data_IF_894403471616
#
_entry.id   IF_894403471616
#
_cell.length_a   1.000
_cell.length_b   1.000
_cell.length_c   1.000
_cell.angle_alpha   90.00
_cell.angle_beta   90.00
_cell.angle_gamma   90.00
#
_symmetry.space_group_name_H-M   'P 1'
#
loop_
_entity.id
_entity.type
_entity.pdbx_description
1 polymer ?
#
# COMPACT_ATOMS: atom_id res chain seq x y z
N UNK A 1 51.57 -56.66 -24.09
CA UNK A 1 51.96 -55.49 -23.68
C UNK A 1 50.32 -54.71 -23.51
N UNK A 2 50.03 -54.02 -22.16
CA UNK A 2 50.88 -53.99 -21.24
C UNK A 2 49.43 -53.79 -19.89
N UNK A 3 50.33 -53.86 -18.92
CA UNK A 3 49.44 -52.90 -17.82
C UNK A 3 48.59 -52.99 -17.06
N UNK A 4 47.56 -53.83 -16.58
CA UNK A 4 48.01 -54.32 -14.67
C UNK A 4 47.26 -53.29 -13.73
N UNK A 5 47.16 -54.05 -12.69
CA UNK A 5 46.54 -53.02 -11.52
C UNK A 5 45.24 -52.39 -11.24
N UNK A 6 44.39 -52.88 -10.46
CA UNK A 6 44.67 -53.94 -9.47
C UNK A 6 43.45 -53.51 -8.49
N UNK A 7 43.32 -54.45 -7.86
CA UNK A 7 42.44 -55.27 -6.38
C UNK A 7 42.01 -53.80 -5.45
N UNK A 8 40.35 -54.34 -4.73
CA UNK A 8 40.26 -54.48 -3.74
C UNK A 8 38.78 -54.49 -3.49
N UNK A 9 38.29 -55.47 -2.74
CA UNK A 9 36.90 -55.52 -2.39
C UNK A 9 36.48 -54.35 -1.45
N UNK A 10 34.93 -54.36 -1.56
CA UNK A 10 33.84 -54.87 -0.58
C UNK A 10 32.97 -53.55 -0.59
N UNK A 11 31.40 -54.09 -1.25
CA UNK A 11 30.06 -53.38 -0.69
C UNK A 11 29.67 -53.97 0.06
N UNK A 12 29.31 -53.06 1.51
CA UNK A 12 28.74 -53.09 2.79
C UNK A 12 27.48 -52.57 2.35
N UNK A 13 26.14 -52.58 3.13
CA UNK A 13 25.18 -52.76 3.10
C UNK A 13 24.14 -51.85 3.37
N UNK A 14 23.13 -51.27 2.84
CA UNK A 14 22.02 -50.72 3.03
C UNK A 14 21.57 -49.27 2.85
N UNK A 15 20.51 -48.42 3.05
CA UNK A 15 19.30 -48.46 2.17
C UNK A 15 19.65 -47.03 1.29
N UNK A 16 18.56 -46.73 0.32
CA UNK A 16 17.85 -45.72 -0.40
C UNK A 16 17.88 -44.38 0.41
N UNK A 17 18.62 -43.11 0.65
CA UNK A 17 18.09 -42.21 1.35
C UNK A 17 16.91 -41.45 0.12
N UNK A 18 15.95 -41.30 0.95
CA UNK A 18 14.70 -40.10 0.22
C UNK A 18 15.54 -39.14 0.43
N UNK A 19 15.38 -38.09 -1.27
CA UNK A 19 15.76 -37.09 -1.24
C UNK A 19 14.77 -36.27 -0.56
N UNK A 20 14.69 -35.59 0.32
CA UNK A 20 13.52 -34.81 0.73
C UNK A 20 13.21 -33.46 -0.38
N UNK A 21 11.39 -33.49 -0.47
CA UNK A 21 11.08 -33.13 -1.34
C UNK A 21 10.98 -31.27 -0.43
N UNK A 22 11.81 -30.83 -1.15
CA UNK A 22 11.58 -29.22 -0.97
C UNK A 22 9.93 -28.77 -1.00
N UNK A 23 9.67 -29.25 -0.09
CA UNK A 23 8.48 -28.09 0.15
C UNK A 23 8.14 -26.85 -0.54
N UNK A 24 7.67 -26.59 -1.42
CA UNK A 24 7.67 -25.67 -1.97
C UNK A 24 6.54 -24.78 -1.01
N UNK A 25 7.01 -23.96 -0.06
CA UNK A 25 6.02 -22.93 0.56
C UNK A 25 4.97 -22.12 -0.87
N UNK A 26 3.96 -23.03 -0.50
CA UNK A 26 2.86 -21.81 -1.62
C UNK A 26 2.51 -20.67 -0.26
N UNK A 27 2.93 -19.54 -1.06
CA UNK A 27 2.76 -18.26 -0.87
C UNK A 27 1.00 -18.43 -0.78
N UNK A 28 0.40 -18.25 0.12
CA UNK A 28 -1.03 -17.79 0.32
C UNK A 28 -0.93 -16.76 0.17
N UNK A 29 -1.59 -16.20 -1.48
CA UNK A 29 -1.96 -15.06 -1.84
C UNK A 29 -3.30 -14.85 -1.59
N UNK A 30 -3.96 -13.62 -1.20
CA UNK A 30 -5.08 -13.27 -0.74
C UNK A 30 -5.94 -13.25 -1.85
N UNK A 31 -7.10 -13.63 -1.88
CA UNK A 31 -8.09 -13.31 -2.98
C UNK A 31 -7.84 -11.98 -3.39
N UNK A 32 -7.66 -10.99 -2.95
CA UNK A 32 -7.72 -9.71 -3.40
C UNK A 32 -6.28 -9.49 -4.27
N UNK A 33 -5.58 -9.67 -3.80
CA UNK A 33 -4.23 -9.84 -4.43
C UNK A 33 -3.73 -10.72 -5.81
N UNK A 34 -4.73 -11.85 -5.28
CA UNK A 34 -5.15 -13.15 -6.88
C UNK A 34 -6.04 -11.87 -7.72
N UNK A 35 -6.96 -11.66 -7.24
CA UNK A 35 -7.68 -10.60 -8.21
C UNK A 35 -7.00 -9.35 -8.85
N UNK A 36 -5.99 -8.83 -7.93
CA UNK A 36 -5.10 -7.54 -8.40
C UNK A 36 -4.34 -8.18 -9.50
N UNK A 37 -3.77 -9.34 -9.57
CA UNK A 37 -2.47 -9.67 -10.57
C UNK A 37 -3.38 -10.27 -11.67
N UNK A 38 -4.13 -10.91 -11.44
CA UNK A 38 -5.44 -11.77 -12.53
C UNK A 38 -6.35 -10.74 -13.43
N UNK A 39 -6.02 -9.18 -13.15
CA UNK A 39 -6.61 -8.53 -13.70
C UNK A 39 -6.96 -7.52 -13.74
N UNK A 40 -7.16 -7.12 -12.03
CA UNK A 40 -7.47 -5.86 -12.15
C UNK A 40 -6.69 -4.87 -11.55
N UNK A 41 -6.22 -3.52 -12.71
CA UNK A 41 -5.70 -2.67 -12.77
C UNK A 41 -5.66 -1.91 -11.25
N UNK A 42 -4.90 -2.27 -10.29
CA UNK A 42 -4.94 -1.11 -8.47
C UNK A 42 -3.23 -0.69 -9.23
N UNK A 43 -3.29 0.18 -8.61
CA UNK A 43 -1.81 0.91 -8.87
C UNK A 43 -1.67 1.88 -8.02
N UNK A 44 -0.90 2.11 -6.95
CA UNK A 44 -1.00 3.15 -5.98
C UNK A 44 0.41 2.89 -5.43
N UNK A 45 1.21 4.14 -5.99
CA UNK A 45 2.27 4.52 -6.29
C UNK A 45 2.71 5.55 -4.95
N UNK A 46 3.77 5.33 -4.22
CA UNK A 46 4.13 6.92 -3.22
C UNK A 46 5.35 6.84 -3.58
N UNK A 47 5.21 8.37 -3.71
CA UNK A 47 6.24 9.59 -4.02
C UNK A 47 7.26 9.85 -2.73
N UNK A 48 8.31 9.19 -2.55
CA UNK A 48 9.33 10.09 -1.98
C UNK A 48 9.63 11.38 -2.04
N UNK A 49 9.57 12.34 -1.33
CA UNK A 49 10.09 13.64 -1.29
C UNK A 49 10.86 13.99 -0.24
N UNK A 50 11.06 13.79 0.59
CA UNK A 50 11.71 14.07 2.09
C UNK A 50 11.08 14.39 3.14
N UNK A 51 9.66 14.59 2.89
CA UNK A 51 9.06 15.07 3.91
C UNK A 51 8.93 14.09 5.50
N UNK A 52 8.71 12.66 4.70
CA UNK A 52 9.05 11.69 5.77
C UNK A 52 9.87 10.33 5.04
N UNK A 53 10.46 9.86 5.94
CA UNK A 53 11.08 8.18 5.26
C UNK A 53 9.64 7.52 4.82
N UNK A 54 9.98 6.90 3.89
CA UNK A 54 8.47 5.69 3.54
C UNK A 54 8.81 4.45 4.12
N UNK A 55 9.58 4.29 4.77
CA UNK A 55 10.15 2.82 5.35
C UNK A 55 10.14 3.10 6.86
N UNK A 56 9.67 4.34 7.62
CA UNK A 56 9.66 4.55 9.01
C UNK A 56 8.30 4.32 9.32
N UNK A 57 8.21 3.80 10.84
CA UNK A 57 7.13 3.78 11.25
C UNK A 57 5.49 5.11 10.94
N UNK A 58 6.09 5.69 11.05
CA UNK A 58 5.22 6.91 10.51
C UNK A 58 4.46 6.80 8.82
N UNK A 59 5.51 6.54 8.62
CA UNK A 59 5.07 6.41 7.04
C UNK A 59 3.94 5.18 6.53
N UNK A 60 4.68 4.07 7.05
CA UNK A 60 4.14 3.02 7.42
C UNK A 60 2.40 3.15 7.55
N UNK A 61 2.42 3.27 8.79
CA UNK A 61 0.77 3.58 8.90
C UNK A 61 0.09 4.59 7.90
N UNK A 62 0.46 6.00 7.58
CA UNK A 62 0.13 6.91 6.64
C UNK A 62 -0.47 5.81 5.55
N UNK A 63 0.90 4.97 5.06
CA UNK A 63 0.48 4.16 3.63
C UNK A 63 -0.48 3.25 4.24
N UNK A 64 -0.65 2.58 4.92
CA UNK A 64 -1.78 1.55 4.99
C UNK A 64 -2.85 2.16 5.42
N UNK A 65 -3.47 3.07 5.94
CA UNK A 65 -4.47 3.55 6.19
C UNK A 65 -4.82 4.49 4.93
N UNK A 66 -4.27 5.57 3.74
CA UNK A 66 -4.41 5.21 3.05
C UNK A 66 -4.98 4.76 1.70
N UNK A 67 -4.08 3.63 1.51
CA UNK A 67 -4.24 2.19 1.03
C UNK A 67 -5.64 1.16 1.20
N UNK A 68 -5.65 1.16 2.80
CA UNK A 68 -6.70 0.73 3.19
C UNK A 68 -8.30 1.52 2.79
N UNK A 69 -8.12 2.57 2.79
CA UNK A 69 -9.43 3.28 2.38
C UNK A 69 -9.69 3.33 1.11
N UNK A 70 -8.59 3.81 0.12
CA UNK A 70 -9.29 3.03 -1.34
C UNK A 70 -9.97 1.36 -1.58
N UNK A 71 -9.45 0.85 -0.35
CA UNK A 71 -9.88 -0.94 -0.62
C UNK A 71 -12.04 -0.81 -0.14
N UNK A 72 -11.63 0.29 0.39
CA UNK A 72 -13.38 0.77 0.99
C UNK A 72 -14.09 1.21 -0.42
N UNK A 73 -13.33 1.66 -1.32
CA UNK A 73 -13.99 2.44 -2.15
C UNK A 73 -14.54 1.74 -3.81
N UNK A 74 -13.66 0.37 -3.08
CA UNK A 74 -13.70 -0.68 -4.41
C UNK A 74 -14.20 -2.04 -4.01
N UNK A 75 -14.90 -1.93 -2.57
CA UNK A 75 -15.80 -2.59 -2.03
C UNK A 75 -15.07 -4.39 -1.38
N UNK A 76 -14.10 -3.94 -1.37
CA UNK A 76 -13.02 -5.19 -1.58
C UNK A 76 -13.30 -5.24 0.14
N UNK A 77 -12.56 -6.39 1.17
CA UNK A 77 -12.81 -6.36 2.44
C UNK A 77 -11.21 -5.43 2.63
N UNK A 78 -11.19 -4.41 2.94
CA UNK A 78 -9.86 -4.04 3.84
C UNK A 78 -9.17 -4.49 5.38
N UNK A 79 -10.35 -5.23 5.94
CA UNK A 79 -10.02 -6.15 6.84
C UNK A 79 -9.00 -7.18 6.88
N UNK A 80 -9.38 -7.78 5.90
CA UNK A 80 -8.73 -9.27 5.36
C UNK A 80 -7.33 -8.65 4.88
N UNK A 81 -7.33 -7.40 3.98
CA UNK A 81 -6.11 -7.30 3.38
C UNK A 81 -4.94 -6.36 4.51
N UNK A 82 -5.64 -5.57 5.30
CA UNK A 82 -4.93 -4.82 6.59
C UNK A 82 -5.31 -5.30 8.22
N UNK A 83 -5.45 -6.23 7.91
CA UNK A 83 -5.15 -6.89 9.80
C UNK A 83 -5.14 -5.65 10.85
N UNK A 84 -6.11 -5.53 11.66
CA UNK A 84 -6.13 -4.68 12.61
C UNK A 84 -6.86 -3.09 12.34
N UNK A 85 -7.42 -3.27 11.13
CA UNK A 85 -7.81 -1.64 10.38
C UNK A 85 -9.01 -1.40 11.11
N UNK A 86 -9.97 -2.02 11.93
CA UNK A 86 -10.71 -1.35 12.46
C UNK A 86 -10.57 -1.02 14.15
N UNK A 87 -9.41 -1.48 14.42
CA UNK A 87 -8.97 -1.22 15.93
C UNK A 87 -7.91 0.48 15.32
N UNK A 88 -7.07 0.36 14.17
CA UNK A 88 -6.35 1.54 14.14
C UNK A 88 -7.65 3.12 13.59
N UNK A 89 -8.56 2.71 12.44
CA UNK A 89 -9.14 3.65 11.84
C UNK A 89 -11.00 3.73 12.58
N UNK A 90 -11.45 3.82 13.42
CA UNK A 90 -12.63 3.19 14.10
C UNK A 90 -13.72 4.27 13.58
N UNK A 91 -13.00 5.32 13.22
CA UNK A 91 -13.64 6.93 12.79
C UNK A 91 -13.94 6.37 11.20
N UNK A 92 -14.02 5.24 10.54
CA UNK A 92 -14.61 4.94 9.10
C UNK A 92 -15.87 4.05 9.60
N UNK A 93 -15.68 3.24 10.50
CA UNK A 93 -16.71 2.62 10.61
C UNK A 93 -18.03 3.31 11.13
N UNK A 94 -17.79 4.20 12.05
CA UNK A 94 -18.81 5.00 12.52
C UNK A 94 -19.36 5.69 11.82
N UNK A 95 -18.92 6.11 10.23
CA UNK A 95 -19.88 7.06 9.69
C UNK A 95 -20.34 6.81 8.18
N UNK A 96 -20.59 5.21 8.43
CA UNK A 96 -21.95 4.32 7.58
C UNK A 96 -20.91 4.67 6.17
N UNK A 97 -19.89 4.80 5.89
CA UNK A 97 -19.30 4.61 4.70
C UNK A 97 -19.65 3.12 4.15
N UNK A 98 -20.91 3.46 3.49
CA UNK A 98 -21.74 2.33 2.51
C UNK A 98 -20.65 2.11 1.30
N UNK A 99 -20.54 1.53 1.34
CA UNK A 99 -20.03 0.65 -0.06
C UNK A 99 -20.57 1.39 -0.81
N UNK A 100 -19.72 2.12 -1.98
CA UNK A 100 -20.49 2.98 -3.15
C UNK A 100 -21.42 2.22 -3.91
N UNK A 101 -22.84 2.64 -4.40
CA UNK A 101 -23.43 2.12 -4.83
C UNK A 101 -22.71 2.21 -6.42
N UNK A 102 -22.03 2.35 -6.76
CA UNK A 102 -20.82 2.16 -7.64
C UNK A 102 -19.47 1.90 -7.43
N UNK A 103 -19.15 1.06 -7.24
CA UNK A 103 -17.52 0.84 -6.67
C UNK A 103 -16.55 0.96 -7.76
N UNK A 104 -15.53 1.40 -7.15
CA UNK A 104 -14.64 1.52 -8.66
C UNK A 104 -13.56 0.14 -8.25
N UNK A 105 -13.54 -0.49 -9.43
CA UNK A 105 -12.80 -1.42 -10.38
C UNK A 105 -11.39 -1.03 -10.80
N UNK A 106 -10.78 -0.21 -11.47
CA UNK A 106 -9.81 0.13 -11.23
C UNK A 106 -8.74 1.48 -10.31
N UNK A 107 -8.22 1.59 -10.15
CA UNK A 107 -7.13 2.83 -9.70
C UNK A 107 -6.01 2.62 -10.32
N UNK A 108 -5.83 3.65 -10.64
CA UNK A 108 -4.14 4.40 -10.72
C UNK A 108 -3.96 5.49 -10.48
N UNK A 109 -3.26 5.61 -9.33
CA UNK A 109 -3.36 6.77 -8.20
C UNK A 109 -1.43 6.82 -7.90
N UNK A 110 -0.91 8.13 -7.88
CA UNK A 110 0.01 8.43 -7.02
C UNK A 110 -0.36 9.35 -5.76
N UNK A 111 0.27 8.79 -4.99
CA UNK A 111 0.07 9.04 -3.20
C UNK A 111 2.13 9.99 -3.02
N UNK A 112 1.46 11.19 -1.91
CA UNK A 112 2.69 11.67 -1.96
C UNK A 112 2.52 12.24 -0.30
N UNK A 113 3.44 12.07 0.75
CA UNK A 113 3.34 12.95 2.03
C UNK A 113 3.87 13.87 2.09
N UNK A 114 3.09 15.25 1.99
CA UNK A 114 3.63 15.87 1.32
C UNK A 114 4.10 16.79 3.21
N UNK A 115 3.56 16.63 3.93
CA UNK A 115 4.10 16.91 5.31
C UNK A 115 3.52 16.02 6.70
N UNK A 116 4.26 15.97 7.78
CA UNK A 116 3.90 15.34 8.86
C UNK A 116 4.19 16.41 9.96
N UNK A 117 3.05 16.59 10.38
CA UNK A 117 2.86 17.73 11.78
C UNK A 117 3.18 17.38 13.24
N UNK A 118 3.76 17.06 14.30
CA UNK A 118 3.94 17.15 15.76
C UNK A 118 2.56 17.77 16.42
N UNK A 119 1.46 17.48 16.35
CA UNK A 119 0.55 18.71 17.14
C UNK A 119 0.84 18.42 18.56
N UNK A 120 0.77 17.36 19.22
CA UNK A 120 1.37 17.23 20.67
C UNK A 120 2.31 16.05 20.46
N UNK A 121 2.76 15.46 22.57
CA UNK A 121 3.49 14.70 22.28
C UNK A 121 2.95 13.34 21.41
N UNK A 122 1.75 12.82 21.88
CA UNK A 122 1.22 11.52 21.16
C UNK A 122 0.32 11.87 19.71
N UNK A 123 0.09 13.13 19.72
CA UNK A 123 -0.65 13.13 18.11
C UNK A 123 0.36 13.90 17.15
N UNK A 124 -0.30 13.26 15.96
CA UNK A 124 0.44 13.67 14.31
C UNK A 124 -0.81 14.16 13.47
N UNK A 125 -0.44 15.06 12.57
CA UNK A 125 -1.18 15.30 11.21
C UNK A 125 -0.56 15.22 10.41
N UNK A 126 -0.90 14.54 9.06
CA UNK A 126 -0.37 14.45 8.38
C UNK A 126 -0.89 15.10 6.77
N UNK A 127 -0.71 15.44 5.97
CA UNK A 127 -1.18 16.43 4.31
C UNK A 127 -0.80 15.57 3.55
N UNK A 128 -1.96 14.53 3.18
CA UNK A 128 -1.47 13.68 1.87
C UNK A 128 -1.67 14.33 0.60
N UNK A 129 -0.81 14.07 -0.61
CA UNK A 129 -1.38 14.54 -1.89
C UNK A 129 -1.65 13.10 -3.27
N UNK A 130 -2.56 13.56 -3.50
CA UNK A 130 -3.14 12.33 -4.63
C UNK A 130 -3.39 12.98 -6.07
N UNK A 131 -2.90 12.09 -6.73
CA UNK A 131 -3.43 12.55 -8.22
C UNK A 131 -3.56 11.17 -8.86
N UNK A 132 -4.70 11.22 -9.89
CA UNK A 132 -4.58 9.63 -10.41
C UNK A 132 -6.09 9.64 -10.80
N UNK A 133 -6.39 8.35 -11.34
CA UNK A 133 -7.69 8.36 -11.48
C UNK A 133 -8.38 6.92 -11.56
N UNK A 134 -9.49 6.71 -10.66
CA UNK A 134 -10.68 5.40 -10.81
C UNK A 134 -11.51 5.34 -11.51
N UNK A 135 -12.06 4.24 -12.35
CA UNK A 135 -12.73 3.72 -13.19
C UNK A 135 -13.90 2.67 -12.29
N UNK A 136 -15.28 2.80 -12.67
CA UNK A 136 -15.96 1.25 -12.64
C UNK A 136 -16.27 0.48 -13.41
N UNK A 137 -15.44 0.79 -14.49
CA UNK A 137 -15.61 -0.39 -15.25
C UNK A 137 -13.96 -1.28 -15.12
N UNK A 138 -13.92 -2.39 -14.91
CA UNK A 138 -12.74 -3.25 -15.03
C UNK A 138 -12.27 -3.51 -16.60
N UNK A 139 -12.68 -3.21 -17.65
CA UNK A 139 -12.35 -3.39 -19.04
C UNK A 139 -11.62 -1.85 -19.30
N UNK A 140 -11.92 -0.72 -18.72
CA UNK A 140 -11.60 0.47 -18.72
C UNK A 140 -10.20 0.86 -17.71
N UNK A 141 -8.92 0.48 -18.09
CA UNK A 141 -7.92 1.06 -17.48
C UNK A 141 -7.86 2.44 -17.49
N UNK A 142 -8.04 3.57 -16.58
CA UNK A 142 -7.70 5.08 -17.04
C UNK A 142 -6.50 4.80 -17.65
N UNK A 143 -5.96 4.89 -18.55
CA UNK A 143 -5.13 4.88 -19.15
C UNK A 143 -3.77 6.53 -18.19
N UNK A 144 -3.32 6.31 -17.92
CA UNK A 144 -2.43 7.49 -17.16
C UNK A 144 -2.16 8.42 -18.18
N UNK A 145 -2.55 9.63 -17.53
CA UNK A 145 -2.33 10.90 -18.19
C UNK A 145 -1.22 10.93 -19.26
N UNK A 146 -1.28 11.23 -20.42
CA UNK A 146 -0.49 11.35 -21.40
C UNK A 146 0.58 11.99 -21.39
N UNK A 147 2.07 11.95 -21.57
CA UNK A 147 2.96 12.35 -21.45
C UNK A 147 3.27 13.91 -21.81
N UNK A 148 1.91 14.13 -23.16
CA UNK A 148 1.84 15.27 -23.94
C UNK A 148 0.87 16.27 -22.52
N UNK A 149 0.28 15.46 -21.42
CA UNK A 149 -0.66 16.26 -20.59
C UNK A 149 -0.05 15.95 -19.13
N UNK A 150 0.95 16.24 -18.71
CA UNK A 150 1.11 15.63 -17.08
C UNK A 150 -0.09 16.62 -16.24
N UNK A 151 -0.21 15.93 -15.34
CA UNK A 151 -1.60 16.63 -14.69
C UNK A 151 -0.19 17.70 -13.74
N UNK A 152 -0.89 19.40 -13.70
CA UNK A 152 -0.08 19.89 -13.35
C UNK A 152 -0.67 20.64 -12.34
N UNK A 153 -0.27 21.19 -11.53
CA UNK A 153 -0.49 21.30 -9.40
C UNK A 153 -2.35 21.86 -9.61
N UNK A 154 -1.80 22.84 -10.72
CA UNK A 154 -3.34 23.87 -10.80
C UNK A 154 -4.55 23.29 -11.60
N UNK A 155 -4.08 22.61 -12.68
CA UNK A 155 -5.17 21.81 -13.43
C UNK A 155 -6.03 20.60 -13.03
N UNK A 156 -6.46 20.69 -11.48
CA UNK A 156 -7.49 20.35 -11.66
C UNK A 156 -7.50 18.77 -11.25
N UNK A 157 -6.08 17.80 -11.44
CA UNK A 157 -5.87 16.63 -11.33
C UNK A 157 -5.20 16.20 -9.39
N UNK A 158 -5.12 17.15 -8.74
CA UNK A 158 -4.37 17.23 -7.65
C UNK A 158 -5.19 17.64 -6.43
N UNK A 159 -5.31 16.37 -5.59
CA UNK A 159 -6.28 16.35 -4.26
C UNK A 159 -5.21 16.53 -3.32
N UNK A 160 -5.86 17.14 -2.15
CA UNK A 160 -4.90 17.15 -0.64
C UNK A 160 -5.86 16.22 0.52
N UNK A 161 -5.62 15.15 0.88
CA UNK A 161 -6.28 14.59 2.28
C UNK A 161 -5.30 14.68 3.51
N UNK A 162 -6.19 14.92 4.47
CA UNK A 162 -5.34 15.60 5.99
C UNK A 162 -6.07 13.98 6.93
N UNK A 163 -4.83 13.55 7.05
CA UNK A 163 -5.19 12.40 8.26
C UNK A 163 -4.55 12.66 9.86
N UNK A 164 -5.81 13.37 10.58
CA UNK A 164 -4.93 12.95 11.86
C UNK A 164 -5.05 11.71 12.47
N UNK A 165 -3.91 11.63 13.70
CA UNK A 165 -4.01 9.98 14.26
C UNK A 165 -2.53 10.14 15.58
N UNK A 166 -3.27 9.23 16.57
CA UNK A 166 -2.16 9.24 17.89
C UNK A 166 -1.05 7.78 17.53
N UNK A 167 -0.41 8.28 18.08
CA UNK A 167 1.22 7.95 17.78
C UNK A 167 1.13 7.08 19.73
N UNK A 168 0.36 6.51 20.58
CA UNK A 168 1.03 5.98 21.49
C UNK A 168 0.93 4.17 21.29
N UNK A 169 1.43 3.92 22.37
CA UNK A 169 2.34 2.48 22.09
C UNK A 169 2.45 1.81 21.38
N UNK A 170 2.39 0.60 20.98
CA UNK A 170 3.08 0.19 20.00
C UNK A 170 3.36 0.43 18.44
N UNK A 171 4.66 1.29 18.05
CA UNK A 171 4.79 1.99 17.21
C UNK A 171 4.43 0.51 15.64
N UNK A 172 4.20 1.29 14.49
CA UNK A 172 3.95 0.82 13.38
C UNK A 172 5.45 -0.10 13.06
N UNK A 173 5.40 -1.28 12.48
CA UNK A 173 6.74 -1.76 12.04
C UNK A 173 7.42 -0.96 11.70
N UNK A 174 9.27 -0.89 10.94
CA UNK A 174 9.74 -0.08 10.24
C UNK A 174 10.40 -0.92 9.13
N UNK A 175 11.06 -0.56 8.39
CA UNK A 175 11.50 -1.30 7.25
C UNK A 175 10.76 -1.75 6.18
N UNK A 176 9.50 -1.96 5.85
CA UNK A 176 8.56 -2.50 5.38
C UNK A 176 8.00 -2.02 4.36
N UNK A 177 9.38 -2.75 3.01
CA UNK A 177 9.55 -3.24 1.81
C UNK A 177 9.25 -4.35 1.01
N UNK A 178 8.29 -4.26 -0.32
CA UNK A 178 8.29 -5.62 -0.75
C UNK A 178 7.33 -5.72 -2.13
N UNK A 179 6.83 -6.80 -3.11
CA UNK A 179 6.88 -7.12 -4.02
C UNK A 179 5.29 -6.67 -4.30
N UNK A 180 4.14 -6.99 -2.88
CA UNK A 180 3.07 -7.01 -2.31
C UNK A 180 2.21 -6.15 -2.56
N UNK A 181 0.87 -5.81 -2.74
CA UNK A 181 0.00 -5.27 -2.80
C UNK A 181 -0.59 -4.87 -1.38
N UNK A 182 -0.43 -5.46 -1.17
CA UNK A 182 -1.11 -6.21 0.72
C UNK A 182 -0.58 -6.28 1.78
N UNK A 183 -0.21 -5.83 2.77
CA UNK A 183 0.90 -6.86 3.91
C UNK A 183 0.21 -8.29 4.27
N UNK A 184 -1.37 -8.53 4.45
CA UNK A 184 -1.81 -9.57 5.33
C UNK A 184 -1.80 -9.47 6.28
N UNK A 185 -0.92 -8.22 7.27
CA UNK A 185 -0.77 -8.76 8.64
C UNK A 185 -0.96 -7.16 9.19
N UNK A 186 -0.71 -7.01 11.10
CA UNK A 186 -1.25 -5.70 11.17
C UNK A 186 -0.26 -4.88 11.12
N UNK A 187 0.16 -4.19 10.26
CA UNK A 187 1.38 -2.75 9.98
C UNK A 187 0.86 -1.41 10.85
N UNK A 188 -0.47 -1.58 11.43
CA UNK A 188 -0.90 -0.29 12.10
C UNK A 188 0.02 0.12 13.99
N UNK A 189 0.52 -1.31 14.29
CA UNK A 189 0.50 -1.22 15.74
C UNK A 189 -0.32 -0.99 17.01
N UNK A 190 -0.46 0.14 17.89
CA UNK A 190 -1.40 0.62 18.33
C UNK A 190 -2.06 2.15 18.34
N UNK A 191 -1.24 2.49 16.86
CA UNK A 191 -1.82 3.88 17.07
C UNK A 191 -2.70 3.79 15.96
N UNK A 192 -3.15 5.04 16.28
CA UNK A 192 -5.02 5.65 15.70
C UNK A 192 -5.36 6.26 14.82
N UNK A 193 -6.04 6.28 13.95
CA UNK A 193 -6.25 7.62 12.96
C UNK A 193 -7.75 8.15 13.61
N UNK A 194 -7.84 9.14 14.07
CA UNK A 194 -8.54 10.24 14.87
C UNK A 194 -9.36 10.97 13.77
N UNK A 195 -8.94 11.26 12.66
CA UNK A 195 -9.40 11.87 11.84
C UNK A 195 -9.15 11.55 10.11
N UNK A 196 -10.09 11.13 9.24
CA UNK A 196 -9.85 11.18 7.89
C UNK A 196 -10.58 12.76 7.00
N UNK A 197 -10.09 12.79 6.26
CA UNK A 197 -10.56 14.26 5.47
C UNK A 197 -10.20 13.87 4.14
N UNK A 198 -10.78 12.94 3.28
CA UNK A 198 -10.47 13.20 1.68
C UNK A 198 -10.93 14.64 0.67
N UNK A 199 -11.62 15.29 1.38
CA UNK A 199 -12.03 16.59 0.41
C UNK A 199 -11.64 17.94 1.45
N UNK A 200 -10.94 17.96 2.07
CA UNK A 200 -10.63 18.88 2.95
C UNK A 200 -10.95 20.41 3.06
N UNK A 201 -10.75 20.66 1.56
CA UNK A 201 -11.63 21.84 0.88
C UNK A 201 -12.07 21.69 -0.41
N UNK A 202 -13.45 22.22 -1.10
CA UNK A 202 -14.19 22.58 -1.60
C UNK A 202 -15.47 22.96 -0.43
N UNK A 203 -15.84 21.91 0.32
CA UNK A 203 -17.24 21.53 0.61
C UNK A 203 -17.62 21.45 2.22
N UNK A 204 -16.58 22.17 2.97
CA UNK A 204 -17.07 22.62 4.35
C UNK A 204 -17.29 23.79 4.25
N UNK A 205 -18.21 24.27 5.05
CA UNK A 205 -18.53 25.84 4.96
C UNK A 205 -17.36 26.23 6.81
N UNK A 206 -16.46 27.38 6.14
CA UNK A 206 -15.60 27.98 7.10
C UNK A 206 -14.31 27.71 7.34
N UNK A 207 -13.93 25.86 6.75
CA UNK A 207 -12.55 25.62 6.75
C UNK A 207 -12.13 26.29 5.60
N UNK A 208 -10.73 26.80 5.95
CA UNK A 208 -10.03 26.97 3.89
C UNK A 208 -9.92 25.97 3.75
N UNK A 209 -9.26 25.96 1.88
CA UNK A 209 -9.28 25.19 1.37
C UNK A 209 -7.40 24.62 1.62
N UNK A 210 -7.42 23.54 1.33
CA UNK A 210 -5.56 23.20 1.35
C UNK A 210 -5.40 23.65 0.56
N UNK A 211 -3.56 23.95 0.72
CA UNK A 211 -2.86 24.95 0.05
C UNK A 211 -2.49 23.95 -0.92
N UNK A 212 -2.63 23.55 -2.54
CA UNK A 212 -2.46 22.48 -2.98
C UNK A 212 -0.95 23.27 -3.34
N UNK A 213 -0.25 24.18 -3.55
CA UNK A 213 1.16 24.06 -3.65
C UNK A 213 2.28 23.69 -2.75
N UNK A 214 1.75 22.67 -1.96
CA UNK A 214 2.48 22.29 -1.04
C UNK A 214 2.76 20.78 -1.19
N UNK A 215 1.76 20.53 -2.72
CA UNK A 215 1.85 19.22 -3.27
C UNK A 215 3.38 19.10 -4.24
N UNK A 216 3.68 20.35 -4.28
CA UNK A 216 4.69 20.54 -5.59
C UNK A 216 4.74 19.66 -6.54
N UNK A 217 5.61 19.02 -7.16
CA UNK A 217 5.87 17.93 -8.46
C UNK A 217 5.26 16.61 -7.55
N UNK A 218 4.21 16.20 -8.17
CA UNK A 218 3.71 15.17 -8.50
C UNK A 218 4.31 13.79 -8.72
N UNK A 219 5.37 13.98 -10.01
CA UNK A 219 6.57 13.12 -10.46
C UNK A 219 5.96 12.04 -11.66
N UNK A 220 6.57 10.99 -11.81
CA UNK A 220 6.12 10.95 -13.40
C UNK A 220 5.35 9.99 -13.21
N UNK A 221 3.95 10.17 -13.46
CA UNK A 221 2.38 9.82 -13.03
C UNK A 221 2.70 8.13 -14.25
N UNK A 222 3.38 8.51 -15.32
CA UNK A 222 3.26 7.59 -15.97
C UNK A 222 4.05 6.09 -16.15
N UNK A 223 5.08 6.48 -15.07
CA UNK A 223 6.01 5.37 -14.46
C UNK A 223 5.22 3.79 -14.51
N UNK A 224 5.35 2.35 -15.22
CA UNK A 224 4.89 1.52 -14.63
C UNK A 224 5.61 0.91 -13.56
N UNK A 225 4.73 0.71 -12.56
CA UNK A 225 5.47 -0.56 -11.31
C UNK A 225 3.59 -0.43 -10.47
N UNK A 226 4.13 -1.65 -9.29
CA UNK A 226 3.09 -1.78 -8.49
C UNK A 226 3.72 -0.93 -7.02
N UNK A 227 2.88 -0.68 -6.56
CA UNK A 227 2.51 0.11 -4.81
C UNK A 227 4.78 0.09 -4.54
N UNK A 228 5.09 1.52 -5.04
CA UNK A 228 6.62 1.43 -4.09
C UNK A 228 6.47 2.78 -3.00
N UNK A 229 7.03 2.29 -1.93
CA UNK A 229 6.93 0.92 -1.06
C UNK A 229 6.06 0.14 -1.64
N UNK A 230 6.08 -1.49 -2.11
CA UNK A 230 5.16 -2.64 -1.65
C UNK A 230 5.56 -2.81 -0.33
N UNK A 231 4.98 -3.93 0.05
CA UNK A 231 4.26 -4.66 1.35
C UNK A 231 5.33 -5.78 1.48
N UNK A 232 5.60 -6.53 2.57
CA UNK A 232 6.93 -7.20 2.50
C UNK A 232 5.70 -8.79 2.80
N UNK A 233 5.87 -9.89 2.38
CA UNK A 233 5.50 -10.78 2.77
C UNK A 233 4.77 -11.50 4.40
N UNK A 234 3.31 -12.22 4.08
CA UNK A 234 3.19 -11.99 5.47
C UNK A 234 3.74 -12.93 6.38
N UNK A 235 4.88 -12.77 7.14
CA UNK A 235 5.64 -13.55 7.91
C UNK A 235 7.11 -12.88 8.30
N UNK A 236 7.83 -12.01 7.71
CA UNK A 236 9.43 -12.03 7.71
C UNK A 236 9.60 -11.00 8.55
#
# INVERSE_FOLDING_TARGET
>A
MGVLAGCGQAIDTSPRGEVAGSSGAHVVVSPSQERADSGLQWRMRWREDGAVDLSSPTATFIRAAMEAYYLVLFDWDPEEEFPGLKEAAPVWWNRDIAPSNSPFNTADVVLKIASVQKVGADHASALICHSGKTASSESEFPGYFDPANPPDVIQRGVKVVRLAFERTGTAPPDGLAGDRLFPGSNVFGDWRLTEFKSTWAPNVPGEAAPDRSTCGDMGDLTAPGPSYPGWPDAGV
#
